data_IF_774725947741
#
_entry.id   IF_774725947741
#
_cell.length_a   1.000
_cell.length_b   1.000
_cell.length_c   1.000
_cell.angle_alpha   90.00
_cell.angle_beta   90.00
_cell.angle_gamma   90.00
#
_symmetry.space_group_name_H-M   'P 1'
#
loop_
_entity.id
_entity.type
_entity.pdbx_description
1 polymer ?
#
# COMPACT_ATOMS: atom_id res chain seq x y z
N UNK A 1 1.87 16.92 -35.51
CA UNK A 1 2.07 16.41 -34.02
C UNK A 1 2.99 15.31 -34.33
N UNK A 2 3.95 16.18 -33.45
CA UNK A 2 5.57 14.89 -33.63
C UNK A 2 5.19 14.14 -32.81
N UNK A 3 6.28 13.25 -32.62
CA UNK A 3 5.58 11.64 -31.56
C UNK A 3 5.95 12.35 -30.15
N UNK A 4 7.17 13.44 -29.71
CA UNK A 4 6.95 13.67 -28.77
C UNK A 4 5.66 14.68 -28.17
N UNK A 5 5.51 15.39 -29.15
CA UNK A 5 4.17 15.94 -28.73
C UNK A 5 3.00 15.08 -28.30
N UNK A 6 2.72 14.05 -28.72
CA UNK A 6 2.33 12.75 -28.30
C UNK A 6 2.27 12.42 -26.64
N UNK A 7 4.00 11.80 -26.72
CA UNK A 7 4.20 11.47 -25.40
C UNK A 7 4.52 12.51 -23.84
N UNK A 8 4.36 13.79 -24.38
CA UNK A 8 4.15 15.15 -23.45
C UNK A 8 2.90 14.82 -22.97
N UNK A 9 2.05 14.86 -24.03
CA UNK A 9 0.38 14.73 -23.71
C UNK A 9 0.04 13.68 -22.72
N UNK A 10 0.74 12.56 -22.87
CA UNK A 10 0.64 11.50 -21.62
C UNK A 10 1.68 11.36 -20.42
N UNK A 11 2.27 12.04 -20.95
CA UNK A 11 2.74 12.37 -19.31
C UNK A 11 2.25 13.04 -18.77
N UNK A 12 1.75 14.48 -19.38
CA UNK A 12 0.75 15.28 -18.72
C UNK A 12 -0.78 14.74 -17.99
N UNK A 13 -1.23 13.90 -19.12
CA UNK A 13 -2.52 12.86 -18.75
C UNK A 13 -2.18 12.13 -17.23
N UNK A 14 -0.82 11.71 -17.16
CA UNK A 14 -0.70 10.50 -16.12
C UNK A 14 -0.17 11.71 -14.99
N UNK A 15 0.59 12.82 -15.03
CA UNK A 15 0.60 14.11 -14.05
C UNK A 15 -0.38 14.76 -13.45
N UNK A 16 -0.79 15.52 -14.00
CA UNK A 16 -2.10 16.54 -13.92
C UNK A 16 -3.33 15.57 -13.50
N UNK A 17 -3.75 14.82 -14.66
CA UNK A 17 -4.85 13.91 -15.16
C UNK A 17 -5.27 12.84 -13.89
N UNK A 18 -4.29 12.25 -13.06
CA UNK A 18 -4.37 11.48 -11.77
C UNK A 18 -3.37 11.54 -11.01
N UNK A 19 -1.64 11.46 -11.26
CA UNK A 19 -1.26 11.71 -9.90
C UNK A 19 -1.61 12.07 -9.13
N UNK A 20 -1.35 13.93 -9.43
CA UNK A 20 -1.96 15.00 -8.83
C UNK A 20 -3.48 14.71 -8.19
N UNK A 21 -4.34 14.39 -8.39
CA UNK A 21 -5.94 14.10 -8.07
C UNK A 21 -5.78 13.24 -7.16
N UNK A 22 -4.85 11.83 -7.57
CA UNK A 22 -4.51 10.64 -6.84
C UNK A 22 -4.47 11.01 -4.98
N UNK A 23 -2.88 12.01 -5.28
CA UNK A 23 -2.17 12.22 -3.96
C UNK A 23 -2.95 13.33 -3.05
N UNK A 24 -3.52 14.24 -3.97
CA UNK A 24 -4.62 15.25 -2.80
C UNK A 24 -6.11 15.10 -2.41
N UNK A 25 -6.44 13.67 -3.08
CA UNK A 25 -7.70 13.07 -2.22
C UNK A 25 -9.12 13.91 -3.86
N UNK A 26 -8.33 15.04 -4.67
CA UNK A 26 -9.65 14.46 -6.28
C UNK A 26 -10.05 13.92 -6.93
N UNK A 27 -10.48 14.28 -7.99
CA UNK A 27 -11.08 13.41 -9.19
C UNK A 27 -9.86 12.82 -10.05
N UNK A 28 -9.87 11.71 -10.28
CA UNK A 28 -8.62 10.82 -10.97
C UNK A 28 -9.40 11.16 -12.35
N UNK A 29 -8.91 11.40 -13.61
CA UNK A 29 -9.18 10.92 -14.91
C UNK A 29 -8.16 9.74 -15.53
N UNK A 30 -8.25 8.89 -16.32
CA UNK A 30 -7.48 8.02 -16.95
C UNK A 30 -8.20 7.77 -18.95
N UNK A 31 -7.21 8.10 -19.68
CA UNK A 31 -8.02 7.89 -21.03
C UNK A 31 -7.19 7.02 -21.92
N UNK A 32 -5.67 7.61 -22.37
CA UNK A 32 -5.16 6.48 -23.12
C UNK A 32 -4.26 5.32 -22.55
N UNK A 33 -4.03 4.22 -22.70
CA UNK A 33 -3.02 3.50 -22.27
C UNK A 33 -1.76 3.65 -22.51
N UNK A 34 -0.43 3.36 -21.28
CA UNK A 34 0.64 3.76 -20.96
C UNK A 34 1.21 2.71 -21.64
N UNK A 35 2.08 2.82 -22.92
CA UNK A 35 3.02 1.62 -23.26
C UNK A 35 4.45 1.94 -22.02
N UNK A 36 4.55 0.84 -22.01
CA UNK A 36 6.25 0.35 -21.42
C UNK A 36 6.97 1.32 -21.51
N UNK A 37 7.42 1.48 -23.19
CA UNK A 37 8.72 1.79 -23.79
C UNK A 37 8.24 4.02 -23.47
N UNK A 38 7.09 4.01 -23.03
CA UNK A 38 7.08 5.51 -22.75
C UNK A 38 7.93 6.11 -21.59
N UNK A 39 8.54 5.35 -20.69
CA UNK A 39 9.31 5.59 -19.54
C UNK A 39 10.56 6.38 -19.81
N UNK A 40 10.92 5.76 -21.04
CA UNK A 40 12.15 6.47 -21.75
C UNK A 40 12.19 8.02 -22.10
N UNK A 41 11.10 8.15 -21.90
CA UNK A 41 10.79 9.47 -22.35
C UNK A 41 10.76 10.60 -21.09
N UNK A 42 9.51 9.82 -20.11
CA UNK A 42 8.65 10.22 -18.82
C UNK A 42 10.12 10.62 -17.67
N UNK A 43 11.01 9.94 -17.79
CA UNK A 43 12.00 10.10 -16.49
C UNK A 43 12.75 11.09 -16.86
N UNK A 44 12.82 11.80 -17.72
CA UNK A 44 13.40 13.14 -18.27
C UNK A 44 12.22 14.15 -18.90
N UNK A 45 10.86 14.15 -18.48
CA UNK A 45 9.48 14.60 -18.82
C UNK A 45 9.45 15.73 -17.62
N UNK A 46 9.22 16.75 -17.15
CA UNK A 46 8.37 17.62 -16.88
C UNK A 46 6.92 18.45 -17.03
N UNK A 47 6.15 18.17 -16.31
CA UNK A 47 4.62 18.66 -16.27
C UNK A 47 4.54 19.79 -17.00
N UNK A 48 3.83 20.27 -17.97
CA UNK A 48 3.29 21.25 -18.34
C UNK A 48 2.69 22.34 -17.41
N UNK A 49 2.13 21.63 -16.46
CA UNK A 49 1.57 22.29 -15.25
C UNK A 49 2.68 22.30 -13.72
N UNK A 50 3.47 23.30 -13.74
CA UNK A 50 4.58 23.36 -12.39
C UNK A 50 3.80 23.66 -10.94
N UNK A 51 2.30 23.54 -11.34
CA UNK A 51 1.42 23.94 -9.93
C UNK A 51 1.14 21.72 -9.65
N UNK A 52 0.96 21.43 -10.57
CA UNK A 52 0.52 19.94 -10.02
C UNK A 52 1.78 19.38 -9.63
N UNK A 53 2.99 19.44 -10.47
CA UNK A 53 4.27 18.69 -9.90
C UNK A 53 4.29 19.19 -8.66
N UNK A 54 4.05 20.19 -7.75
CA UNK A 54 4.65 20.94 -7.09
C UNK A 54 3.62 20.18 -5.70
N UNK A 55 2.74 20.04 -6.11
CA UNK A 55 1.66 19.81 -5.42
C UNK A 55 1.73 18.17 -4.88
N UNK A 56 2.02 17.25 -6.26
CA UNK A 56 2.47 15.94 -6.13
C UNK A 56 3.92 16.19 -4.96
N UNK A 57 4.33 16.56 -5.07
CA UNK A 57 5.93 16.92 -4.29
C UNK A 57 5.62 16.96 -2.43
N UNK A 58 4.73 18.17 -2.35
CA UNK A 58 4.01 18.54 -1.19
C UNK A 58 3.17 16.83 -0.37
N UNK A 59 2.50 16.63 -1.41
CA UNK A 59 1.30 15.35 -0.41
C UNK A 59 2.44 14.06 -0.40
N UNK A 60 3.14 14.12 -1.46
CA UNK A 60 4.09 12.90 -0.99
C UNK A 60 4.93 12.79 0.25
N UNK A 61 5.88 14.21 0.12
CA UNK A 61 6.54 14.08 1.09
C UNK A 61 5.60 14.63 2.73
N UNK A 62 4.77 14.94 2.63
CA UNK A 62 3.14 15.03 4.33
C UNK A 62 3.05 13.86 4.25
N UNK A 63 2.85 13.15 3.42
CA UNK A 63 1.99 11.30 3.71
C UNK A 63 3.37 10.68 3.99
N UNK A 64 4.34 10.68 3.34
CA UNK A 64 5.46 9.89 3.71
C UNK A 64 6.16 10.12 4.61
N UNK A 65 6.29 11.74 5.21
CA UNK A 65 6.90 12.28 6.41
C UNK A 65 5.86 11.81 7.62
N UNK A 66 4.32 11.39 7.72
CA UNK A 66 3.78 10.69 8.96
C UNK A 66 4.30 9.51 9.47
N UNK A 67 4.76 8.53 8.72
CA UNK A 67 5.18 7.69 8.73
C UNK A 67 6.75 7.44 9.69
N UNK A 68 7.54 8.08 9.00
CA UNK A 68 8.75 8.36 9.11
C UNK A 68 9.98 9.53 8.43
N UNK A 69 10.44 10.36 9.88
CA UNK A 69 11.32 11.73 9.07
C UNK A 69 11.86 11.34 7.90
N UNK A 70 11.81 12.45 6.56
CA UNK A 70 12.18 12.23 5.31
C UNK A 70 12.40 13.69 4.87
N UNK A 71 13.58 14.31 4.40
CA UNK A 71 13.99 15.46 4.00
C UNK A 71 13.48 15.88 2.51
N UNK A 72 13.28 15.22 1.72
CA UNK A 72 12.87 15.05 0.64
C UNK A 72 12.41 13.51 0.05
N UNK A 73 11.35 14.07 -1.46
CA UNK A 73 10.71 12.88 -1.55
C UNK A 73 11.51 12.67 -3.28
N UNK A 74 11.82 11.51 -3.92
CA UNK A 74 12.49 11.55 -5.06
C UNK A 74 11.24 11.76 -6.24
N UNK A 75 10.63 12.66 -6.54
CA UNK A 75 9.61 13.19 -7.17
C UNK A 75 10.22 13.65 -8.17
N UNK A 76 10.05 14.11 -9.76
CA UNK A 76 9.75 12.72 -10.36
C UNK A 76 11.03 11.57 -9.96
N UNK A 77 10.47 10.30 -9.89
CA UNK A 77 12.01 9.43 -9.82
C UNK A 77 11.55 8.35 -11.18
N UNK A 78 12.00 7.27 -11.50
CA UNK A 78 11.71 6.45 -12.44
C UNK A 78 11.02 5.44 -12.03
N UNK A 79 11.27 5.11 -11.07
CA UNK A 79 10.44 3.99 -10.52
C UNK A 79 9.16 3.97 -9.65
N UNK A 80 9.26 5.50 -9.39
CA UNK A 80 8.02 6.18 -9.06
C UNK A 80 6.64 6.26 -10.11
N UNK A 81 7.57 6.95 -11.28
CA UNK A 81 6.79 7.24 -12.47
C UNK A 81 6.12 5.61 -13.09
N UNK A 82 6.64 4.51 -13.46
CA UNK A 82 6.40 3.25 -13.43
C UNK A 82 5.10 2.91 -12.70
N UNK A 83 5.43 2.93 -11.20
CA UNK A 83 4.25 2.38 -10.50
C UNK A 83 2.92 3.55 -10.59
N UNK A 84 3.06 4.58 -10.76
CA UNK A 84 1.93 5.96 -11.72
C UNK A 84 1.58 5.26 -12.68
N UNK A 85 2.43 4.83 -13.65
CA UNK A 85 1.83 4.57 -15.09
C UNK A 85 1.03 3.17 -14.88
N UNK A 86 1.40 2.25 -14.37
CA UNK A 86 1.00 0.84 -13.83
C UNK A 86 -0.39 1.28 -13.24
N UNK A 87 -0.73 1.76 -11.82
CA UNK A 87 -1.23 2.33 -11.03
C UNK A 87 -2.73 2.88 -12.38
N UNK A 88 -2.25 3.99 -13.08
CA UNK A 88 -3.15 4.48 -14.48
C UNK A 88 -3.42 3.11 -15.20
N UNK A 89 -3.41 2.64 -15.88
CA UNK A 89 -3.37 1.60 -16.62
C UNK A 89 -4.32 0.62 -16.25
N UNK A 90 -4.22 -0.10 -14.76
CA UNK A 90 -4.71 -0.89 -13.91
C UNK A 90 -6.23 -0.15 -13.72
N UNK A 91 -6.29 0.92 -13.43
CA UNK A 91 -7.76 1.66 -13.24
C UNK A 91 -8.20 1.64 -14.58
N UNK A 92 -7.40 2.31 -15.73
CA UNK A 92 -7.72 2.05 -17.05
C UNK A 92 -8.80 0.85 -17.60
N UNK A 93 -7.96 -0.43 -17.19
CA UNK A 93 -8.70 -1.38 -17.79
C UNK A 93 -10.21 -1.80 -17.52
N UNK A 94 -10.54 -1.24 -16.16
CA UNK A 94 -11.77 -1.04 -15.86
C UNK A 94 -13.04 0.32 -16.31
N UNK A 95 -12.36 0.74 -17.39
CA UNK A 95 -13.22 1.20 -18.42
C UNK A 95 -13.89 0.87 -19.58
N UNK A 96 -15.07 0.92 -19.41
CA UNK A 96 -16.07 0.53 -20.64
C UNK A 96 -16.09 0.46 -21.64
N UNK A 97 -15.16 1.77 -21.93
CA UNK A 97 -15.02 1.91 -23.89
C UNK A 97 -14.08 1.10 -24.24
N UNK A 98 -13.74 0.14 -23.28
CA UNK A 98 -12.97 -1.08 -23.73
C UNK A 98 -13.60 -2.25 -24.34
N UNK A 99 -14.87 -2.29 -24.38
CA UNK A 99 -15.68 -3.01 -24.34
C UNK A 99 -16.53 -3.29 -25.74
N UNK A 100 -16.18 -2.03 -26.35
CA UNK A 100 -16.52 -1.84 -27.85
C UNK A 100 -16.01 -3.04 -28.72
N UNK A 101 -16.97 -2.93 -29.93
CA UNK A 101 -16.15 -4.23 -30.82
C UNK A 101 -15.02 -4.36 -31.45
N UNK A 102 -15.04 -2.74 -31.78
CA UNK A 102 -13.17 -2.50 -32.55
C UNK A 102 -11.89 -2.25 -31.32
N UNK A 103 -12.21 -3.09 -29.87
CA UNK A 103 -10.91 -2.82 -28.86
C UNK A 103 -10.99 -4.06 -28.35
N UNK A 104 -11.62 -5.48 -29.10
CA UNK A 104 -10.90 -6.57 -28.58
C UNK A 104 -9.70 -7.21 -28.64
N UNK A 105 -9.02 -7.39 -27.79
CA UNK A 105 -7.54 -7.66 -27.27
C UNK A 105 -7.02 -6.68 -26.44
N UNK A 106 -7.55 -5.24 -26.71
CA UNK A 106 -6.76 -4.49 -25.67
C UNK A 106 -6.61 -4.47 -24.20
N UNK A 107 -7.51 -5.26 -23.57
CA UNK A 107 -7.33 -5.12 -22.16
C UNK A 107 -6.53 -6.01 -21.80
N UNK A 108 -6.19 -7.08 -22.93
CA UNK A 108 -5.12 -8.12 -22.62
C UNK A 108 -3.74 -7.41 -22.60
N UNK A 109 -3.46 -6.48 -23.89
CA UNK A 109 -2.45 -5.97 -24.01
C UNK A 109 -1.96 -4.75 -22.81
N UNK A 110 -2.97 -4.05 -22.35
CA UNK A 110 -3.13 -3.33 -21.68
C UNK A 110 -2.87 -4.37 -20.06
N UNK A 111 -3.37 -5.20 -19.94
CA UNK A 111 -2.79 -6.10 -18.80
C UNK A 111 -1.41 -6.88 -18.87
N UNK A 112 -0.80 -7.15 -19.85
CA UNK A 112 0.78 -7.47 -20.60
C UNK A 112 1.21 -6.06 -19.87
N UNK A 113 0.93 -4.94 -20.53
CA UNK A 113 1.85 -4.04 -19.92
C UNK A 113 2.02 -3.88 -18.70
N UNK A 114 0.82 -3.58 -17.88
CA UNK A 114 0.63 -3.38 -16.61
C UNK A 114 2.12 -4.64 -15.69
N UNK A 115 1.81 -5.59 -16.19
CA UNK A 115 3.09 -6.64 -15.80
C UNK A 115 4.09 -6.35 -16.10
N UNK A 116 4.72 -6.12 -17.44
CA UNK A 116 5.68 -5.47 -18.34
C UNK A 116 6.13 -4.24 -17.12
N UNK A 117 5.34 -3.27 -16.91
CA UNK A 117 5.85 -2.10 -15.97
C UNK A 117 6.24 -2.70 -14.94
N UNK A 118 5.53 -3.34 -14.03
CA UNK A 118 5.36 -3.67 -12.73
C UNK A 118 6.89 -4.53 -12.52
N UNK A 119 7.07 -5.61 -13.26
CA UNK A 119 8.32 -6.15 -13.59
C UNK A 119 9.78 -5.55 -13.66
N UNK A 120 9.71 -4.15 -13.78
CA UNK A 120 10.36 -2.57 -14.46
C UNK A 120 10.93 -2.42 -13.45
N UNK A 121 10.10 -2.24 -12.14
CA UNK A 121 10.29 -1.23 -11.04
C UNK A 121 10.96 -2.46 -10.03
N UNK A 122 12.20 -1.49 -9.40
CA UNK A 122 13.58 -2.17 -8.65
C UNK A 122 12.91 -2.04 -7.09
N UNK A 123 13.33 -2.93 -6.46
CA UNK A 123 13.21 -2.59 -4.83
C UNK A 123 13.83 -1.08 -4.55
N UNK A 124 13.05 -0.66 -3.49
CA UNK A 124 13.29 0.21 -3.26
C UNK A 124 14.64 0.65 -2.22
N UNK A 125 15.07 1.29 -2.33
CA UNK A 125 17.04 1.69 -1.96
C UNK A 125 16.99 2.50 -1.08
N UNK A 126 15.84 3.83 -0.79
CA UNK A 126 16.33 4.05 0.18
C UNK A 126 15.06 4.29 1.11
N UNK A 127 15.58 5.15 2.59
CA UNK A 127 14.20 5.42 3.36
C UNK A 127 13.55 6.31 1.88
N UNK A 128 13.30 7.91 1.88
CA UNK A 128 12.86 8.39 1.14
C UNK A 128 12.46 7.90 0.13
N UNK A 129 12.81 6.74 -0.96
CA UNK A 129 12.32 5.93 -2.24
C UNK A 129 10.98 5.03 -1.32
N UNK A 130 11.33 4.46 -0.75
CA UNK A 130 10.38 3.36 0.37
C UNK A 130 9.05 3.77 0.56
N UNK A 131 8.57 5.37 1.05
CA UNK A 131 8.08 6.14 1.77
C UNK A 131 7.17 6.65 0.60
N UNK A 132 8.04 7.04 -0.16
CA UNK A 132 7.54 7.89 -1.70
C UNK A 132 6.18 7.00 -2.14
N UNK A 133 6.82 5.61 -2.49
CA UNK A 133 6.15 4.28 -3.36
C UNK A 133 4.52 4.11 -2.67
N UNK A 134 4.57 4.44 -1.02
CA UNK A 134 3.58 3.85 -0.11
C UNK A 134 2.90 5.43 -0.02
N UNK A 135 3.67 6.62 -0.09
CA UNK A 135 2.51 7.88 -0.06
C UNK A 135 1.96 7.80 -1.71
N UNK A 136 2.10 7.06 -2.60
CA UNK A 136 1.86 7.11 -4.17
C UNK A 136 0.57 5.98 -4.13
N UNK A 137 0.86 4.94 -3.45
CA UNK A 137 0.48 3.37 -3.50
C UNK A 137 -1.04 3.41 -2.85
N UNK A 138 -0.59 3.96 -1.57
CA UNK A 138 -2.08 3.89 -0.21
C UNK A 138 -3.15 3.98 -0.84
N UNK A 139 -3.32 5.28 -2.01
CA UNK A 139 -4.85 5.99 -1.76
C UNK A 139 -5.17 5.29 -2.97
N UNK A 140 -4.62 4.86 -3.66
CA UNK A 140 -4.99 3.93 -4.80
C UNK A 140 -6.10 2.35 -4.67
N UNK A 141 -6.15 1.63 -3.55
CA UNK A 141 -7.19 1.17 -3.81
C UNK A 141 -9.18 1.67 -3.21
N UNK A 142 -8.88 3.16 -2.54
CA UNK A 142 -9.63 3.81 -1.84
C UNK A 142 -10.28 4.69 -3.15
N UNK A 143 -10.13 4.23 -4.20
CA UNK A 143 -10.46 4.81 -5.97
C UNK A 143 -12.01 4.13 -5.74
N UNK A 144 -12.86 5.33 -6.06
CA UNK A 144 -14.05 5.11 -6.69
C UNK A 144 -15.00 5.75 -7.97
N UNK A 145 -15.35 4.61 -8.94
CA UNK A 145 -15.85 5.44 -10.21
C UNK A 145 -17.34 6.22 -9.54
N UNK A 146 -17.59 7.27 -10.08
CA UNK A 146 -18.60 8.11 -10.30
C UNK A 146 -19.78 7.41 -11.60
N UNK A 147 -20.84 7.06 -11.32
CA UNK A 147 -21.70 6.69 -12.40
C UNK A 147 -22.72 7.81 -12.11
N UNK A 148 -22.88 8.29 -13.33
CA UNK A 148 -24.74 9.28 -13.05
C UNK A 148 -25.32 8.47 -14.33
N UNK A 149 -26.57 8.39 -13.68
CA UNK A 149 -28.18 7.93 -14.75
C UNK A 149 -28.48 8.95 -14.13
N UNK A 150 -29.21 9.87 -15.70
CA UNK A 150 -29.64 11.43 -15.76
C UNK A 150 -31.23 10.58 -16.54
N UNK A 151 -32.58 10.88 -15.66
CA UNK A 151 -33.77 10.22 -16.43
C UNK A 151 -34.95 11.17 -16.47
N UNK A 152 -35.38 11.36 -17.77
CA UNK A 152 -36.48 12.22 -17.99
C UNK A 152 -37.84 11.41 -18.42
N UNK A 153 -38.54 11.66 -18.56
CA UNK A 153 -39.99 11.52 -19.11
C UNK A 153 -39.94 10.16 -20.66
N UNK A 154 -38.64 11.11 -21.44
CA UNK A 154 -38.28 11.06 -22.47
C UNK A 154 -36.85 10.04 -22.50
N UNK A 155 -35.71 10.63 -21.98
CA UNK A 155 -34.76 9.69 -22.08
C UNK A 155 -34.24 9.42 -21.40
N UNK A 156 -32.78 8.26 -21.47
CA UNK A 156 -32.18 8.10 -20.13
C UNK A 156 -30.41 8.22 -20.72
N UNK A 157 -29.86 9.37 -19.82
CA UNK A 157 -28.57 9.73 -20.40
C UNK A 157 -27.88 8.34 -18.73
N UNK A 158 -26.66 8.01 -19.09
CA UNK A 158 -25.67 7.38 -18.87
C UNK A 158 -24.17 7.81 -18.33
N UNK A 159 -24.01 8.37 -17.90
CA UNK A 159 -22.34 9.05 -17.67
C UNK A 159 -21.42 8.24 -16.75
N UNK A 160 -21.30 6.49 -17.64
CA UNK A 160 -20.37 5.68 -16.31
C UNK A 160 -19.19 6.21 -16.41
N UNK A 161 -18.70 6.61 -15.15
CA UNK A 161 -17.21 7.37 -15.51
C UNK A 161 -16.71 8.39 -15.98
N UNK A 162 -17.70 9.23 -16.32
CA UNK A 162 -17.77 10.73 -16.94
C UNK A 162 -18.37 11.56 -16.86
N UNK A 163 -17.39 12.65 -17.17
CA UNK A 163 -18.58 13.75 -16.13
C UNK A 163 -19.71 13.99 -16.73
N UNK A 164 -20.80 14.68 -16.02
CA UNK A 164 -22.36 14.79 -16.92
C UNK A 164 -22.02 16.27 -17.77
N UNK A 165 -22.57 15.74 -18.79
CA UNK A 165 -22.71 16.91 -19.89
C UNK A 165 -23.76 17.91 -19.61
N UNK A 166 -23.37 18.76 -18.53
CA UNK A 166 -24.70 20.29 -18.15
C UNK A 166 -25.66 20.62 -19.00
N UNK A 167 -24.94 21.22 -20.36
CA UNK A 167 -25.88 21.78 -21.36
C UNK A 167 -26.59 20.84 -21.67
N UNK A 168 -26.51 19.58 -21.95
CA UNK A 168 -27.44 18.80 -22.30
C UNK A 168 -28.63 18.44 -21.70
N UNK A 169 -28.08 18.24 -20.31
CA UNK A 169 -29.01 17.81 -19.35
C UNK A 169 -29.85 19.57 -18.82
N UNK A 170 -29.62 20.37 -19.15
CA UNK A 170 -30.69 21.46 -19.10
C UNK A 170 -31.17 22.35 -20.51
N UNK A 171 -31.56 21.07 -21.16
CA UNK A 171 -32.25 21.78 -22.53
C UNK A 171 -34.02 21.37 -22.09
N UNK A 172 -34.32 23.22 -22.84
CA UNK A 172 -35.93 22.61 -22.35
C UNK A 172 -36.87 21.84 -23.16
N UNK A 173 -36.11 21.19 -24.15
CA UNK A 173 -37.08 20.10 -24.50
C UNK A 173 -36.89 18.72 -24.04
N UNK A 174 -35.57 18.70 -23.22
CA UNK A 174 -35.43 17.38 -22.59
C UNK A 174 -36.41 16.68 -21.10
N UNK A 175 -37.07 18.17 -20.75
CA UNK A 175 -37.71 18.11 -19.60
C UNK A 175 -36.56 18.25 -18.33
N UNK A 176 -37.17 18.25 -17.17
CA UNK A 176 -36.37 18.08 -16.06
C UNK A 176 -36.03 16.41 -15.99
N UNK A 177 -34.17 16.10 -15.60
CA UNK A 177 -33.57 15.20 -15.61
C UNK A 177 -33.51 14.86 -13.97
N UNK A 178 -34.11 13.66 -13.28
CA UNK A 178 -33.86 13.06 -12.20
C UNK A 178 -32.30 12.68 -12.41
N UNK A 179 -31.30 12.82 -11.58
CA UNK A 179 -30.18 12.89 -11.62
C UNK A 179 -29.96 11.13 -9.98
N UNK A 180 -29.32 10.37 -10.70
CA UNK A 180 -28.70 9.11 -9.83
C UNK A 180 -27.42 9.25 -9.70
N UNK A 181 -27.22 9.25 -8.35
CA UNK A 181 -25.19 9.16 -8.73
C UNK A 181 -24.90 7.82 -7.85
N UNK A 182 -24.00 6.77 -8.43
CA UNK A 182 -23.73 5.54 -8.67
C UNK A 182 -21.87 5.69 -8.21
N UNK A 183 -21.63 5.57 -6.92
CA UNK A 183 -20.29 5.29 -6.33
C UNK A 183 -20.23 3.68 -5.71
N UNK A 184 -18.98 3.41 -7.34
CA UNK A 184 -18.68 2.20 -7.13
C UNK A 184 -16.96 1.80 -6.95
N UNK A 185 -16.80 1.29 -6.04
CA UNK A 185 -15.43 0.93 -5.65
C UNK A 185 -14.41 0.15 -7.05
N UNK A 186 -13.53 0.77 -7.12
CA UNK A 186 -12.78 0.42 -8.63
C UNK A 186 -11.93 -1.06 -7.99
N UNK A 187 -11.73 -1.62 -6.78
CA UNK A 187 -11.71 -3.14 -6.45
C UNK A 187 -12.99 -3.87 -6.80
N UNK A 188 -14.30 -4.00 -6.47
CA UNK A 188 -15.18 -4.58 -7.31
C UNK A 188 -15.27 -4.66 -8.77
N UNK A 189 -15.05 -3.03 -9.62
CA UNK A 189 -14.84 -3.12 -10.99
C UNK A 189 -13.59 -4.20 -11.43
N UNK A 190 -12.47 -4.37 -10.86
CA UNK A 190 -11.35 -5.47 -11.15
C UNK A 190 -12.07 -6.58 -10.93
N UNK A 191 -12.31 -6.86 -9.29
CA UNK A 191 -12.78 -8.30 -9.51
C UNK A 191 -14.22 -8.79 -10.34
N UNK A 192 -14.75 -7.73 -11.07
CA UNK A 192 -15.60 -7.86 -12.12
C UNK A 192 -14.86 -8.41 -13.27
N UNK A 193 -13.96 -7.30 -14.11
CA UNK A 193 -13.25 -7.58 -14.95
C UNK A 193 -12.83 -9.16 -15.08
N UNK A 194 -12.33 -9.45 -13.40
CA UNK A 194 -11.32 -10.52 -13.57
C UNK A 194 -12.39 -11.71 -14.15
N UNK A 195 -13.68 -11.61 -13.30
CA UNK A 195 -14.81 -12.88 -13.36
C UNK A 195 -15.35 -12.97 -15.51
N UNK A 196 -15.10 -11.70 -15.90
CA UNK A 196 -15.39 -11.80 -17.43
C UNK A 196 -14.46 -11.97 -18.46
N UNK A 197 -13.40 -11.88 -18.15
CA UNK A 197 -12.31 -11.95 -18.52
C UNK A 197 -11.03 -12.36 -18.42
N UNK A 198 -11.04 -13.08 -17.49
CA UNK A 198 -10.01 -14.12 -16.83
C UNK A 198 -8.54 -13.24 -16.65
N UNK A 199 -8.45 -11.75 -16.63
CA UNK A 199 -7.27 -10.68 -16.75
C UNK A 199 -6.64 -10.53 -15.50
N UNK A 200 -7.05 -11.08 -14.16
CA UNK A 200 -6.38 -11.08 -13.30
C UNK A 200 -5.98 -9.92 -12.29
N UNK A 201 -6.55 -9.01 -12.62
CA UNK A 201 -6.00 -7.45 -11.96
C UNK A 201 -6.19 -7.06 -10.75
N UNK A 202 -6.68 -8.10 -10.01
CA UNK A 202 -6.83 -8.33 -8.28
C UNK A 202 -5.17 -8.34 -7.95
N UNK A 203 -4.80 -9.60 -8.92
CA UNK A 203 -3.58 -10.65 -8.53
C UNK A 203 -2.73 -9.29 -8.99
N UNK A 204 -2.70 -8.42 -10.32
CA UNK A 204 -1.83 -7.07 -10.53
C UNK A 204 -2.26 -6.24 -9.68
N UNK A 205 -2.90 -5.52 -9.08
CA UNK A 205 -3.24 -4.98 -8.06
C UNK A 205 -1.94 -5.28 -6.86
N UNK A 206 -1.80 -6.62 -6.67
CA UNK A 206 -0.89 -6.87 -5.50
C UNK A 206 0.17 -7.12 -6.02
N UNK A 207 0.85 -7.49 -6.95
CA UNK A 207 2.44 -7.39 -7.53
C UNK A 207 2.55 -6.04 -7.58
N UNK A 208 1.86 -5.04 -7.66
CA UNK A 208 1.63 -3.73 -8.15
C UNK A 208 2.23 -3.30 -6.24
N UNK A 209 1.64 -3.41 -5.64
CA UNK A 209 1.36 -2.98 -4.22
C UNK A 209 2.77 -3.57 -3.53
N UNK A 210 3.26 -5.09 -4.08
CA UNK A 210 4.57 -5.44 -3.20
C UNK A 210 5.45 -4.77 -3.79
N UNK A 211 5.87 -3.86 -5.26
CA UNK A 211 6.50 -3.19 -5.31
C UNK A 211 6.84 -2.03 -4.05
N UNK A 212 5.87 -1.39 -3.16
CA UNK A 212 6.16 -0.88 -2.00
C UNK A 212 6.24 -1.70 -0.37
N UNK A 213 7.29 -2.17 -0.07
CA UNK A 213 6.81 -2.91 1.10
C UNK A 213 6.10 -2.72 2.35
N UNK A 214 6.82 -1.00 2.56
CA UNK A 214 5.23 -0.36 3.60
C UNK A 214 3.96 -0.53 3.08
N UNK A 215 3.43 -0.37 1.89
CA UNK A 215 1.97 -0.55 1.43
C UNK A 215 1.53 -1.98 1.78
N UNK A 216 2.47 -2.94 1.01
CA UNK A 216 2.61 -4.18 1.30
C UNK A 216 2.20 -4.66 3.11
N UNK A 217 2.46 -4.21 4.19
CA UNK A 217 2.66 -4.00 5.26
C UNK A 217 1.32 -3.38 5.85
N UNK A 218 0.84 -2.42 5.29
CA UNK A 218 -0.11 -1.98 5.71
C UNK A 218 -1.75 -2.08 4.94
N UNK A 219 -1.05 -3.06 3.69
CA UNK A 219 -2.84 -3.29 3.28
C UNK A 219 -2.92 -4.70 2.72
N UNK A 220 -2.60 -5.85 4.61
CA UNK A 220 -2.70 -7.07 4.82
C UNK A 220 -3.50 -7.54 4.20
N UNK A 221 -5.34 -6.67 4.13
CA UNK A 221 -6.08 -7.27 3.54
C UNK A 221 -6.74 -7.58 2.29
N UNK A 222 -5.56 -6.77 1.62
CA UNK A 222 -5.53 -7.18 -0.21
C UNK A 222 -4.40 -7.98 -0.32
N UNK A 223 -3.25 -8.07 0.49
CA UNK A 223 -2.18 -9.01 0.59
C UNK A 223 -2.00 -10.10 1.45
N UNK A 224 -3.15 -10.89 0.79
CA UNK A 224 -3.31 -12.18 2.08
C UNK A 224 -2.00 -12.90 1.99
N UNK A 225 -1.39 -13.34 1.10
CA UNK A 225 0.00 -14.35 0.92
C UNK A 225 0.97 -13.47 1.23
N UNK A 226 1.09 -12.64 1.86
CA UNK A 226 2.06 -11.89 2.38
C UNK A 226 3.34 -12.41 3.06
N UNK A 227 4.44 -12.70 2.42
CA UNK A 227 6.17 -12.66 2.72
C UNK A 227 6.83 -12.09 3.20
N UNK A 228 7.59 -11.89 4.33
CA UNK A 228 8.79 -11.09 4.74
C UNK A 228 9.84 -11.35 3.63
N UNK A 229 9.89 -10.47 2.53
CA UNK A 229 10.77 -10.67 1.25
C UNK A 229 12.02 -9.62 1.71
N UNK A 230 13.26 -9.99 1.00
CA UNK A 230 14.51 -8.97 1.31
C UNK A 230 14.00 -7.86 1.04
N UNK A 231 13.49 -7.47 0.35
CA UNK A 231 12.85 -6.08 0.08
C UNK A 231 12.44 -5.50 1.31
N UNK A 232 11.41 -6.27 2.15
CA UNK A 232 10.73 -5.72 3.23
C UNK A 232 11.46 -5.89 4.39
N UNK A 233 12.07 -6.67 4.34
CA UNK A 233 13.31 -7.12 5.49
C UNK A 233 14.41 -5.81 5.45
N UNK A 234 14.62 -5.46 4.13
CA UNK A 234 15.51 -4.13 4.23
C UNK A 234 14.74 -2.62 4.31
N UNK A 235 13.77 -3.13 3.97
CA UNK A 235 12.61 -1.51 4.38
C UNK A 235 12.48 -1.83 6.47
N UNK A 236 12.05 -2.88 6.86
CA UNK A 236 12.48 -3.08 8.73
C UNK A 236 13.63 -2.83 9.19
N UNK A 237 14.69 -3.13 8.36
CA UNK A 237 16.09 -2.63 9.02
C UNK A 237 16.36 -1.34 9.43
N UNK A 238 14.90 -0.28 9.02
CA UNK A 238 15.36 1.28 9.38
C UNK A 238 14.28 1.03 10.49
N UNK A 239 14.51 1.32 11.75
CA UNK A 239 14.21 1.44 13.08
C UNK A 239 12.74 2.32 12.88
N UNK A 240 13.06 3.75 12.03
CA UNK A 240 12.02 4.66 11.81
C UNK A 240 10.61 4.56 11.18
N UNK A 241 11.18 3.88 10.11
CA UNK A 241 10.22 3.24 9.03
C UNK A 241 9.68 2.55 9.94
N UNK A 242 10.25 1.18 10.24
CA UNK A 242 9.42 -0.03 11.26
C UNK A 242 8.76 0.47 12.53
N UNK A 243 8.92 1.30 13.14
CA UNK A 243 8.25 1.92 14.55
C UNK A 243 6.85 2.72 13.64
N UNK A 244 7.05 3.30 12.68
CA UNK A 244 5.98 4.12 11.93
C UNK A 244 5.14 2.95 11.08
N UNK A 245 5.15 2.30 10.97
CA UNK A 245 4.64 0.77 10.13
C UNK A 245 3.63 0.06 11.29
N UNK A 246 4.45 -0.09 12.50
CA UNK A 246 3.74 -0.34 13.69
C UNK A 246 2.46 0.53 14.30
N UNK A 247 2.94 1.60 14.53
CA UNK A 247 1.75 2.63 14.71
C UNK A 247 0.98 2.68 13.63
N UNK A 248 0.93 2.36 12.26
CA UNK A 248 -0.04 1.97 11.11
C UNK A 248 -0.95 1.46 11.26
N UNK A 249 -0.07 -0.07 11.79
CA UNK A 249 -1.02 -1.13 11.56
C UNK A 249 -2.04 -0.79 12.85
N UNK A 250 -1.49 -0.69 13.75
CA UNK A 250 -2.28 -0.46 14.97
C UNK A 250 -3.28 0.75 15.37
N UNK A 251 -3.27 1.76 14.19
CA UNK A 251 -4.29 2.26 13.99
C UNK A 251 -5.68 1.91 13.27
N UNK A 252 -4.99 1.31 12.30
CA UNK A 252 -5.73 0.05 10.99
C UNK A 252 -6.57 -1.14 11.97
N UNK A 253 -6.09 -1.12 12.73
CA UNK A 253 -6.65 -2.53 14.02
C UNK A 253 -5.34 -3.79 13.81
N UNK A 254 -4.92 -3.91 15.09
CA UNK A 254 -4.03 -5.29 14.97
C UNK A 254 -4.49 -6.70 14.74
N UNK A 255 -5.69 -7.11 15.05
CA UNK A 255 -5.99 -7.76 14.82
C UNK A 255 -6.46 -8.30 13.46
N UNK A 256 -6.50 -7.10 12.57
CA UNK A 256 -6.26 -7.52 10.63
C UNK A 256 -4.95 -7.56 10.57
N UNK A 257 -4.44 -7.43 10.91
CA UNK A 257 -2.64 -7.75 10.73
C UNK A 257 -2.30 -9.19 11.58
N UNK A 258 -2.49 -9.36 12.58
CA UNK A 258 -2.15 -10.78 13.37
C UNK A 258 -2.19 -11.63 12.55
N UNK A 259 -3.22 -12.62 12.06
CA UNK A 259 -3.19 -13.64 11.43
C UNK A 259 -1.82 -13.58 9.83
N UNK A 260 -2.30 -12.56 9.41
CA UNK A 260 -0.90 -12.63 7.88
C UNK A 260 0.34 -12.69 8.55
N UNK A 261 0.64 -11.39 9.32
CA UNK A 261 1.71 -11.26 9.99
C UNK A 261 2.33 -13.26 10.51
N UNK A 262 1.50 -13.58 11.78
CA UNK A 262 1.64 -14.83 12.36
C UNK A 262 2.14 -16.03 11.09
N UNK A 263 1.24 -16.26 9.93
CA UNK A 263 1.35 -16.98 8.80
C UNK A 263 3.09 -16.91 8.42
N UNK A 264 3.24 -14.95 7.88
CA UNK A 264 4.24 -15.01 7.57
C UNK A 264 5.54 -15.56 8.54
N UNK A 265 5.79 -15.61 9.68
CA UNK A 265 7.12 -15.56 10.81
C UNK A 265 6.39 -17.45 10.37
N UNK A 266 5.57 -18.10 10.12
CA UNK A 266 5.57 -19.64 9.63
C UNK A 266 6.40 -19.86 8.60
N UNK A 267 6.48 -18.79 7.94
CA UNK A 267 7.18 -19.57 6.51
C UNK A 267 8.64 -20.06 6.90
N UNK A 268 9.20 -21.05 6.31
CA UNK A 268 10.27 -21.84 6.52
C UNK A 268 11.30 -20.76 5.91
N UNK A 269 10.68 -19.85 5.12
CA UNK A 269 11.90 -18.99 4.55
C UNK A 269 12.58 -18.17 5.31
N UNK A 270 11.58 -17.86 5.82
CA UNK A 270 12.25 -16.54 7.13
C UNK A 270 12.51 -17.37 8.13
N UNK A 271 12.18 -18.24 8.64
CA UNK A 271 12.49 -19.58 9.84
C UNK A 271 14.02 -20.05 9.56
N UNK A 272 14.79 -19.87 8.68
CA UNK A 272 16.25 -20.36 7.99
C UNK A 272 16.57 -19.05 7.22
N UNK A 273 16.04 -17.96 7.51
CA UNK A 273 17.01 -16.27 7.32
C UNK A 273 17.85 -16.24 8.65
N UNK A 274 18.93 -15.29 8.23
CA UNK A 274 19.84 -15.26 8.62
C UNK A 274 19.21 -14.34 10.03
N UNK A 275 19.97 -14.57 11.51
CA UNK A 275 20.07 -13.93 12.57
C UNK A 275 19.39 -12.29 11.92
N UNK A 276 19.79 -11.72 11.55
CA UNK A 276 19.52 -10.13 11.63
C UNK A 276 18.07 -10.04 10.94
N UNK A 277 17.90 -10.99 9.60
CA UNK A 277 16.06 -10.71 8.90
C UNK A 277 15.26 -11.43 9.81
N UNK A 278 15.53 -12.38 10.33
CA UNK A 278 14.40 -12.93 11.73
C UNK A 278 14.57 -11.70 12.18
N UNK A 279 15.30 -10.91 13.07
CA UNK A 279 15.45 -10.17 14.08
C UNK A 279 14.25 -8.61 13.39
N UNK A 280 14.55 -8.25 12.09
CA UNK A 280 13.49 -6.89 11.69
C UNK A 280 11.97 -7.86 11.61
N UNK A 281 11.95 -8.92 10.90
CA UNK A 281 10.59 -9.48 11.11
C UNK A 281 9.77 -9.36 12.51
N UNK A 282 10.44 -9.97 13.33
CA UNK A 282 10.24 -10.43 14.77
C UNK A 282 9.91 -8.82 15.70
N UNK A 283 10.74 -7.81 15.56
CA UNK A 283 10.69 -6.53 15.62
C UNK A 283 9.73 -6.22 15.74
N UNK A 284 9.14 -6.20 14.32
CA UNK A 284 7.85 -5.16 13.65
C UNK A 284 6.52 -5.96 14.63
N UNK A 285 6.91 -7.36 14.53
CA UNK A 285 5.50 -7.54 15.46
C UNK A 285 5.45 -7.53 17.04
N UNK A 286 6.25 -7.56 17.57
CA UNK A 286 6.82 -6.78 18.82
C UNK A 286 6.72 -5.26 19.15
N UNK A 287 7.19 -4.57 18.19
CA UNK A 287 6.72 -3.09 18.48
C UNK A 287 5.12 -2.71 17.67
N UNK A 288 4.68 -3.87 17.17
CA UNK A 288 3.32 -3.61 16.77
C UNK A 288 2.17 -4.16 18.09
N UNK A 289 3.14 -4.95 19.05
CA UNK A 289 2.22 -5.62 19.98
C UNK A 289 2.40 -4.37 21.21
N UNK A 290 3.82 -4.18 21.24
CA UNK A 290 3.88 -2.75 22.36
C UNK A 290 3.12 -1.85 21.74
N UNK A 291 3.11 -0.83 20.79
CA UNK A 291 2.22 0.05 20.41
C UNK A 291 1.16 0.07 20.61
N UNK A 292 0.47 -1.08 20.33
CA UNK A 292 -1.36 -1.53 20.41
C UNK A 292 -1.64 -1.97 22.23
N UNK A 293 -0.73 -1.98 23.09
CA UNK A 293 -0.55 -1.91 24.65
C UNK A 293 -0.15 -0.63 25.45
N UNK A 294 1.00 0.24 25.01
CA UNK A 294 0.39 1.37 25.53
C UNK A 294 0.44 2.57 24.77
N UNK A 295 -0.33 2.86 23.27
CA UNK A 295 -1.03 3.44 22.68
C UNK A 295 -2.76 3.25 22.54
N UNK A 296 -3.51 3.62 22.73
CA UNK A 296 -4.73 3.41 23.15
C UNK A 296 -5.45 3.27 22.57
N UNK A 297 -5.91 2.27 21.23
CA UNK A 297 -6.57 2.08 19.87
C UNK A 297 -7.75 2.85 20.14
N UNK A 298 -7.97 3.55 18.82
CA UNK A 298 -8.95 4.26 18.83
C UNK A 298 -10.67 3.37 19.26
N UNK A 299 -11.38 4.58 19.50
CA UNK A 299 -12.44 4.21 20.27
C UNK A 299 -13.33 3.25 19.79
N UNK A 300 -13.63 1.83 19.59
CA UNK A 300 -14.50 0.85 19.01
C UNK A 300 -13.94 -0.24 18.38
N UNK A 301 -12.75 -0.80 18.38
CA UNK A 301 -11.71 -1.57 17.57
C UNK A 301 -12.19 -2.59 18.84
N UNK A 302 -11.54 -4.16 18.20
CA UNK A 302 -11.67 -4.90 19.44
C UNK A 302 -10.63 -5.19 20.30
N UNK A 303 -10.44 -5.22 21.31
CA UNK A 303 -9.37 -5.19 22.31
C UNK A 303 -8.87 -6.89 22.50
N UNK A 304 -8.96 -7.45 21.57
CA UNK A 304 -8.74 -9.08 22.01
C UNK A 304 -8.10 -9.76 20.68
N UNK A 305 -7.37 -10.65 20.43
CA UNK A 305 -7.04 -10.96 19.56
C UNK A 305 -7.19 -12.77 19.67
N UNK A 306 -7.84 -13.03 18.05
CA UNK A 306 -8.47 -14.94 18.59
C UNK A 306 -7.40 -15.52 18.52
N UNK A 307 -6.93 -15.91 19.66
CA UNK A 307 -6.04 -16.94 19.70
C UNK A 307 -6.12 -18.76 19.50
N UNK A 308 -7.88 -18.74 19.12
CA UNK A 308 -7.63 -19.89 18.74
C UNK A 308 -7.43 -20.24 16.81
N UNK A 309 -6.98 -19.02 16.82
CA UNK A 309 -6.48 -19.33 15.06
C UNK A 309 -4.86 -19.05 15.86
N UNK A 310 -4.27 -20.67 14.76
CA UNK A 310 -2.97 -21.08 14.79
C UNK A 310 -1.85 -19.87 14.66
N UNK A 311 -2.47 -18.80 13.08
CA UNK A 311 -1.57 -17.92 12.91
C UNK A 311 -1.20 -16.63 13.69
N UNK A 312 -2.57 -16.41 14.03
CA UNK A 312 -2.95 -15.42 15.16
C UNK A 312 -2.17 -15.49 16.47
N UNK A 313 -2.34 -17.02 17.25
CA UNK A 313 -1.31 -17.08 18.07
C UNK A 313 0.33 -16.96 17.97
N UNK A 314 0.78 -17.40 16.68
CA UNK A 314 2.14 -17.66 16.28
C UNK A 314 2.59 -16.07 16.59
N UNK A 315 1.95 -14.94 16.24
CA UNK A 315 2.11 -13.64 16.61
C UNK A 315 2.20 -13.41 17.42
N UNK A 316 1.12 -13.35 18.48
CA UNK A 316 0.87 -13.13 19.93
C UNK A 316 1.75 -13.82 20.80
N UNK A 317 2.63 -15.00 20.57
CA UNK A 317 3.58 -15.52 21.34
C UNK A 317 4.85 -14.50 21.02
N UNK A 318 4.90 -14.10 20.18
CA UNK A 318 6.15 -13.25 19.93
C UNK A 318 6.46 -12.10 21.61
N UNK A 319 5.13 -11.57 21.63
CA UNK A 319 5.48 -10.47 22.95
C UNK A 319 6.08 -11.11 24.00
N UNK A 320 5.66 -12.46 24.69
CA UNK A 320 6.10 -13.41 25.84
C UNK A 320 7.34 -13.68 25.29
N UNK A 321 7.88 -14.71 23.97
CA UNK A 321 9.06 -15.33 23.86
C UNK A 321 10.29 -13.66 24.05
N UNK A 322 10.10 -12.55 23.63
CA UNK A 322 10.72 -11.50 24.10
C UNK A 322 10.97 -11.37 25.21
N UNK A 323 10.12 -11.32 25.99
CA UNK A 323 10.31 -11.10 27.45
C UNK A 323 11.00 -12.16 28.09
N UNK A 324 10.96 -13.17 28.14
CA UNK A 324 11.37 -14.36 28.55
C UNK A 324 12.77 -14.52 27.67
N UNK A 325 13.40 -13.66 27.14
CA UNK A 325 14.99 -13.95 26.31
C UNK A 325 15.51 -12.65 27.03
N UNK A 326 16.52 -12.78 27.97
CA UNK A 326 17.30 -12.09 29.06
C UNK A 326 18.15 -10.97 28.34
N UNK A 327 18.67 -11.41 27.04
CA UNK A 327 19.43 -10.26 26.00
C UNK A 327 18.42 -9.62 24.98
N UNK A 328 17.31 -9.63 24.92
CA UNK A 328 15.99 -8.25 24.32
C UNK A 328 15.63 -7.96 25.88
N UNK A 329 15.75 -8.29 26.92
CA UNK A 329 15.16 -7.35 28.29
C UNK A 329 15.51 -5.94 28.30
N UNK A 330 16.67 -5.44 27.80
CA UNK A 330 17.19 -4.17 27.50
C UNK A 330 16.24 -3.34 27.17
N UNK A 331 15.39 -3.67 25.99
CA UNK A 331 14.48 -2.78 25.17
C UNK A 331 13.18 -2.66 26.24
N UNK A 332 12.95 -3.60 27.02
CA UNK A 332 11.96 -3.33 28.35
C UNK A 332 12.05 -2.62 29.42
N UNK A 333 13.45 -2.68 29.73
CA UNK A 333 14.05 -1.98 30.59
C UNK A 333 14.00 -0.49 30.80
N UNK A 334 13.96 -0.21 29.38
CA UNK A 334 13.94 1.63 29.09
C UNK A 334 12.89 2.40 29.62
N UNK A 335 11.37 1.45 29.32
CA UNK A 335 10.11 2.22 29.53
C UNK A 335 10.08 2.25 31.58
N UNK A 336 9.34 3.30 31.69
CA UNK A 336 9.12 3.63 33.25
C UNK A 336 8.01 2.38 33.76
N UNK A 337 8.00 2.64 34.95
CA UNK A 337 7.50 1.42 35.99
C UNK A 337 5.79 1.07 35.23
N UNK A 338 5.54 2.07 35.27
CA UNK A 338 3.56 2.08 34.95
C UNK A 338 3.63 1.54 33.44
N UNK A 339 4.09 2.11 32.96
CA UNK A 339 4.17 1.43 31.09
C UNK A 339 4.45 -0.28 31.05
N UNK A 340 5.69 -0.30 32.07
CA UNK A 340 6.22 -1.64 32.03
C UNK A 340 5.41 -3.05 32.94
N UNK A 341 4.75 -2.31 33.89
CA UNK A 341 3.55 -2.93 34.62
C UNK A 341 2.59 -3.61 33.63
N UNK A 342 1.92 -2.62 32.53
CA UNK A 342 0.76 -2.23 31.63
C UNK A 342 1.33 -3.87 30.85
N UNK A 343 2.74 -3.97 29.65
CA UNK A 343 3.34 -4.82 29.33
C UNK A 343 3.36 -5.97 29.68
N UNK A 344 3.86 -6.38 30.92
CA UNK A 344 4.16 -7.09 31.56
C UNK A 344 2.37 -7.52 32.30
N UNK A 345 1.69 -7.60 31.80
CA UNK A 345 -0.15 -7.48 32.27
C UNK A 345 -0.52 -8.60 30.88
N UNK A 346 -0.18 -7.42 29.94
CA UNK A 346 -0.48 -8.67 28.52
C UNK A 346 0.36 -9.34 28.51
N UNK A 347 1.66 -9.44 28.49
CA UNK A 347 2.18 -10.48 28.10
C UNK A 347 1.96 -11.79 29.23
N UNK A 348 1.51 -12.11 30.47
CA UNK A 348 1.35 -12.99 31.40
C UNK A 348 -0.14 -13.30 30.40
N UNK A 349 -1.03 -13.08 30.53
CA UNK A 349 -2.37 -12.46 29.50
C UNK A 349 -2.50 -13.43 28.82
N UNK A 350 -1.36 -12.89 27.55
CA UNK A 350 -1.40 -13.89 26.40
C UNK A 350 -0.58 -15.36 26.21
N UNK A 351 0.53 -15.02 27.84
CA UNK A 351 1.04 -16.52 27.88
C UNK A 351 0.15 -17.22 28.49
N UNK A 352 -0.94 -17.00 29.03
CA UNK A 352 -1.57 -18.03 30.10
C UNK A 352 -2.98 -18.07 28.82
N UNK A 353 -3.19 -17.87 27.58
CA UNK A 353 -4.23 -18.10 27.26
C UNK A 353 -3.29 -18.50 25.20
N UNK A 354 -2.26 -18.18 25.17
CA UNK A 354 -1.32 -19.36 24.03
C UNK A 354 -2.11 -20.70 23.75
N UNK A 355 -2.28 -21.24 22.90
CA UNK A 355 -2.41 -23.06 22.76
C UNK A 355 -1.26 -23.63 22.80
N UNK A 356 -1.24 -24.49 23.96
CA UNK A 356 0.13 -25.65 24.09
C UNK A 356 1.12 -25.80 22.44
N UNK A 357 2.40 -25.24 23.22
CA UNK A 357 3.55 -25.49 22.05
C UNK A 357 3.23 -24.37 21.28
N UNK A 358 2.95 -23.58 21.00
CA UNK A 358 2.64 -22.24 20.45
C UNK A 358 3.82 -21.46 20.36
N UNK A 359 4.11 -21.05 22.17
CA UNK A 359 5.65 -20.94 22.82
C UNK A 359 6.56 -21.31 22.29
N UNK A 360 6.71 -22.55 22.44
CA UNK A 360 8.18 -23.78 21.97
C UNK A 360 8.36 -23.15 20.50
N UNK A 361 7.46 -22.76 19.31
CA UNK A 361 7.60 -23.09 18.21
C UNK A 361 8.32 -21.50 17.77
N UNK A 362 7.60 -20.45 18.63
CA UNK A 362 8.54 -19.09 18.44
C UNK A 362 9.63 -18.97 19.48
N UNK A 363 9.51 -19.18 20.68
CA UNK A 363 10.99 -18.77 21.80
C UNK A 363 12.17 -19.64 21.09
N UNK A 364 12.55 -20.60 20.59
CA UNK A 364 13.52 -20.88 19.29
C UNK A 364 14.29 -19.22 18.30
N UNK A 365 13.01 -19.14 17.31
CA UNK A 365 12.81 -17.87 16.91
C UNK A 365 13.80 -17.05 17.32
N UNK A 366 12.99 -16.27 18.04
CA UNK A 366 13.80 -15.19 19.14
C UNK A 366 14.92 -15.60 19.59
N UNK A 367 15.39 -16.35 20.48
CA UNK A 367 16.60 -16.70 20.33
C UNK A 367 17.59 -16.62 19.59
N UNK A 368 17.12 -16.91 18.34
CA UNK A 368 18.44 -16.95 17.28
C UNK A 368 18.61 -15.43 16.65
N UNK A 369 17.47 -14.81 17.14
CA UNK A 369 17.05 -13.64 15.82
C UNK A 369 18.61 -12.66 16.76
N UNK A 370 19.25 -11.55 16.11
CA UNK A 370 20.25 -11.03 16.63
C UNK A 370 20.12 -9.36 16.00
N UNK A 371 19.68 -8.63 16.96
CA UNK A 371 19.99 -7.41 16.98
C UNK A 371 21.10 -7.07 16.45
N UNK A 372 21.11 -6.21 14.97
CA UNK A 372 22.29 -6.27 14.34
C UNK A 372 23.24 -4.96 15.18
N UNK A 373 24.29 -4.75 15.47
CA UNK A 373 24.90 -3.75 15.65
C UNK A 373 24.54 -2.53 15.43
N UNK A 374 24.01 -1.67 15.99
CA UNK A 374 23.85 -0.34 15.67
C UNK A 374 24.63 0.11 14.78
N UNK A 375 24.32 0.23 13.17
CA UNK A 375 25.23 0.88 11.77
C UNK A 375 25.52 1.95 12.57
N UNK A 376 26.96 2.87 12.85
CA UNK A 376 26.77 3.74 12.94
C UNK A 376 26.03 4.68 11.99
N UNK A 377 24.61 5.60 12.81
CA UNK A 377 23.76 6.00 12.25
C UNK A 377 23.96 6.96 10.73
N UNK A 378 23.95 6.05 9.78
CA UNK A 378 23.84 6.17 8.11
C UNK A 378 22.83 5.78 7.56
N UNK A 379 21.53 6.59 7.86
CA UNK A 379 20.24 6.20 6.70
C UNK A 379 20.99 5.37 5.42
N UNK A 380 20.05 4.57 5.05
CA UNK A 380 20.29 4.39 3.25
C UNK A 380 20.76 5.83 2.68
N UNK A 381 21.79 5.58 1.88
CA UNK A 381 22.26 6.92 1.29
C UNK A 381 21.41 7.93 0.70
N UNK A 382 21.11 9.75 1.55
CA UNK A 382 20.21 10.19 1.19
C UNK A 382 20.93 10.66 -0.29
N UNK A 383 20.24 10.81 -1.32
CA UNK A 383 20.42 11.58 -2.33
C UNK A 383 20.79 12.96 -1.99
N UNK A 384 22.13 13.31 -2.19
CA UNK A 384 22.78 14.70 -1.82
C UNK A 384 22.17 15.19 -3.08
N UNK A 385 21.48 16.88 -3.05
CA UNK A 385 20.90 17.45 -4.28
C UNK A 385 21.92 17.41 -5.90
#
# INVERSE_FOLDING_TARGET
MSDGDKLQRQFDALVIGFVAPLVTGGMVTVDRPLAPGAITYFEHATSTDSLADHEIYDQLHRHASSLAPIRNVPWPDRDLILLAMASYDLVLITDPKLDRLFARGHRERIADWVAEIIEAVAPPNTRADALARHALLDPLPALRRKDVVAKSWAYTYRFIGRPTNSGLLTRPVMGDFRKQENLIDVEALWAKVDAEAGLATLSRLRQLLSRSPVTELLRLDLCERFRFGLATLAVLSDDAIRGGIAREIVARGEWKAAPRLGRALGDPILQHAPPAHLYYALALCFESQMTATLDVPGPGLPDHLDLSDRDVARYAAVLPAFFDDETMLDEVRAFDDDDRGVVQERCARLASALPPGVLDEVAPLVRRCQRPAPRSSAPLPEVRP
#
